data_IF_740725620161
#
_entry.id   IF_740725620161
#
_cell.length_a   1.000
_cell.length_b   1.000
_cell.length_c   1.000
_cell.angle_alpha   90.00
_cell.angle_beta   90.00
_cell.angle_gamma   90.00
#
_symmetry.space_group_name_H-M   'P 1'
#
loop_
_entity.id
_entity.type
_entity.pdbx_description
1 polymer ?
#
# COMPACT_ATOMS: atom_id res chain seq x y z
N UNK A 1 4.52 20.09 3.30
CA UNK A 1 4.39 18.69 2.41
C UNK A 1 4.38 19.04 1.25
N UNK A 2 3.61 19.81 0.96
CA UNK A 2 3.37 19.96 -0.94
C UNK A 2 4.44 20.55 -1.21
N UNK A 3 6.15 21.07 -1.08
CA UNK A 3 7.17 21.30 -1.58
C UNK A 3 7.70 20.08 -2.29
N UNK A 4 7.44 18.49 -1.61
CA UNK A 4 8.18 17.15 -2.10
C UNK A 4 7.06 17.09 -2.83
N UNK A 5 6.11 16.75 -3.11
CA UNK A 5 4.80 16.09 -3.96
C UNK A 5 5.16 16.50 -4.95
N UNK A 6 5.59 16.10 -6.14
CA UNK A 6 5.44 16.29 -7.30
C UNK A 6 4.51 16.13 -8.14
N UNK A 7 3.78 15.24 -7.86
CA UNK A 7 2.19 14.88 -8.61
C UNK A 7 1.55 13.68 -7.77
N UNK A 8 -0.03 13.99 -8.16
CA UNK A 8 -0.87 12.19 -7.46
C UNK A 8 -1.28 11.95 -9.15
N UNK A 9 -1.30 11.42 -9.50
CA UNK A 9 -1.21 10.22 -10.88
C UNK A 9 -2.27 8.99 -10.35
N UNK A 10 -3.35 8.88 -11.31
CA UNK A 10 -4.04 7.76 -11.38
C UNK A 10 -4.11 6.35 -12.57
N UNK A 11 -4.17 5.60 -12.20
CA UNK A 11 -4.97 4.54 -13.07
C UNK A 11 -6.12 4.39 -13.42
N UNK A 12 -6.76 4.45 -14.31
CA UNK A 12 -8.16 4.67 -14.34
C UNK A 12 -8.93 2.91 -15.02
N UNK A 13 -8.63 2.02 -13.26
CA UNK A 13 -8.52 0.81 -13.66
C UNK A 13 -9.65 0.41 -12.04
N UNK A 14 -11.10 -0.02 -12.18
CA UNK A 14 -11.83 -0.59 -11.07
C UNK A 14 -11.07 -1.32 -10.10
N UNK A 15 -11.02 -1.16 -8.83
CA UNK A 15 -10.68 -2.16 -7.95
C UNK A 15 -10.52 -3.63 -7.95
N UNK A 16 -12.02 -3.88 -8.67
CA UNK A 16 -11.93 -5.44 -8.85
C UNK A 16 -11.35 -5.82 -10.22
N UNK A 17 -10.96 -4.97 -10.60
CA UNK A 17 -10.24 -5.37 -12.10
C UNK A 17 -8.58 -5.20 -12.25
N UNK A 18 -8.25 -5.14 -10.48
CA UNK A 18 -6.78 -4.74 -9.91
C UNK A 18 -6.00 -6.22 -10.84
N UNK A 19 -6.65 -7.31 -10.30
CA UNK A 19 -6.63 -9.04 -10.53
C UNK A 19 -5.90 -8.69 -12.29
N UNK A 20 -6.21 -8.39 -12.96
CA UNK A 20 -5.31 -8.17 -14.17
C UNK A 20 -4.08 -7.60 -14.50
N UNK A 21 -3.33 -8.39 -13.54
CA UNK A 21 -1.77 -7.61 -13.31
C UNK A 21 -1.31 -6.99 -14.83
N UNK A 22 -1.26 -7.57 -15.90
CA UNK A 22 -0.64 -7.05 -17.17
C UNK A 22 -1.49 -6.08 -17.42
N UNK A 23 -2.88 -5.57 -17.41
CA UNK A 23 -3.26 -4.32 -17.70
C UNK A 23 -3.14 -3.31 -16.34
N UNK A 24 -3.03 -3.86 -15.39
CA UNK A 24 -2.14 -2.51 -14.10
C UNK A 24 -0.91 -2.46 -14.38
N UNK A 25 -0.22 -3.16 -14.97
CA UNK A 25 1.49 -2.82 -14.71
C UNK A 25 1.90 -2.19 -15.60
N UNK A 26 0.75 -1.97 -17.46
CA UNK A 26 1.12 -1.25 -18.33
C UNK A 26 0.55 0.33 -18.14
N UNK A 27 -0.66 0.14 -17.26
CA UNK A 27 -1.31 1.12 -17.15
C UNK A 27 -0.70 2.00 -16.06
N UNK A 28 0.54 1.65 -14.92
CA UNK A 28 0.89 2.12 -13.98
C UNK A 28 2.28 2.75 -14.81
N UNK A 29 2.90 1.82 -15.28
CA UNK A 29 4.28 1.81 -16.29
C UNK A 29 3.94 3.14 -17.36
N UNK A 30 2.84 3.84 -17.94
CA UNK A 30 2.60 4.96 -18.60
C UNK A 30 2.49 6.11 -17.69
N UNK A 31 2.39 6.33 -16.49
CA UNK A 31 1.77 7.03 -15.30
C UNK A 31 2.95 7.10 -14.75
N UNK A 32 4.12 6.66 -13.76
CA UNK A 32 4.96 6.74 -13.58
C UNK A 32 6.27 7.28 -14.58
N UNK A 33 6.07 7.15 -15.96
CA UNK A 33 6.78 7.55 -16.66
C UNK A 33 6.45 8.81 -16.93
N UNK A 34 5.24 9.26 -17.14
CA UNK A 34 4.55 11.03 -17.15
C UNK A 34 4.91 10.98 -15.74
N UNK A 35 4.92 10.70 -14.56
CA UNK A 35 5.20 11.51 -13.13
C UNK A 35 6.90 11.69 -13.59
N UNK A 36 7.74 10.80 -14.46
CA UNK A 36 9.14 11.22 -14.40
C UNK A 36 9.37 12.47 -15.16
N UNK A 37 8.90 12.70 -16.03
CA UNK A 37 9.16 13.00 -17.19
C UNK A 37 8.56 14.34 -17.11
N UNK A 38 7.73 14.82 -16.85
CA UNK A 38 6.23 15.97 -17.02
C UNK A 38 6.73 16.19 -15.31
N UNK A 39 6.52 15.53 -14.32
CA UNK A 39 6.20 16.20 -13.12
C UNK A 39 7.82 16.01 -12.43
N UNK A 40 8.63 15.51 -12.63
CA UNK A 40 10.11 15.20 -12.49
C UNK A 40 10.25 14.59 -10.77
N UNK A 41 9.21 13.48 -10.47
CA UNK A 41 9.37 12.77 -9.76
C UNK A 41 10.12 11.82 -9.76
N UNK A 42 11.17 11.92 -8.30
CA UNK A 42 12.45 11.41 -8.11
C UNK A 42 12.13 9.71 -6.85
N UNK A 43 11.21 10.06 -6.69
CA UNK A 43 10.78 8.58 -5.98
C UNK A 43 9.56 8.54 -6.47
N UNK A 44 9.02 7.20 -6.62
CA UNK A 44 7.17 6.71 -6.81
C UNK A 44 7.11 6.02 -5.36
N UNK A 45 5.43 6.42 -5.33
CA UNK A 45 4.69 5.59 -4.04
C UNK A 45 3.51 4.73 -4.87
N UNK A 46 3.25 3.91 -4.57
CA UNK A 46 2.20 3.30 -5.29
C UNK A 46 0.89 3.22 -4.09
N UNK A 47 -0.04 4.13 -4.46
CA UNK A 47 -1.47 4.34 -3.61
C UNK A 47 -2.62 3.58 -3.22
N UNK A 48 -2.23 2.10 -2.53
CA UNK A 48 -3.37 1.36 -3.01
C UNK A 48 -2.63 -0.56 -2.83
N UNK A 49 -2.82 -0.58 -1.60
CA UNK A 49 -2.41 -1.89 -1.42
C UNK A 49 -3.04 -3.15 -2.61
N UNK A 50 -4.09 -3.22 -2.86
CA UNK A 50 -4.01 -3.85 -4.21
C UNK A 50 -3.10 -3.91 -5.55
N UNK A 51 -2.04 -2.81 -5.44
CA UNK A 51 -1.14 -2.82 -6.29
C UNK A 51 0.01 -3.92 -5.47
N UNK A 52 -0.25 -4.44 -4.44
CA UNK A 52 1.18 -4.92 -3.70
C UNK A 52 1.94 -6.20 -4.75
N UNK A 53 3.75 -6.27 -4.47
CA UNK A 53 4.59 -6.94 -5.18
C UNK A 53 4.40 -6.46 -6.54
N UNK A 54 3.67 -5.50 -7.42
CA UNK A 54 4.47 -4.50 -8.50
C UNK A 54 5.32 -4.07 -8.35
N UNK A 55 5.80 -3.11 -7.69
CA UNK A 55 6.75 -2.45 -7.22
C UNK A 55 8.22 -2.72 -7.71
N UNK A 56 8.76 -3.71 -7.39
CA UNK A 56 9.86 -4.50 -8.15
C UNK A 56 9.87 -4.56 -9.46
N UNK A 57 9.06 -4.99 -10.31
CA UNK A 57 8.58 -5.51 -12.01
C UNK A 57 8.35 -3.76 -12.05
N UNK A 58 8.09 -2.62 -11.50
CA UNK A 58 8.01 -0.89 -11.94
C UNK A 58 9.69 -0.64 -12.28
N UNK A 59 10.34 -0.80 -11.17
CA UNK A 59 11.79 -0.81 -10.96
C UNK A 59 12.46 -1.39 -11.73
N UNK A 60 11.79 -2.28 -12.54
CA UNK A 60 12.71 -2.98 -13.46
C UNK A 60 12.51 -2.35 -14.73
N UNK A 61 11.09 -2.38 -15.14
CA UNK A 61 10.88 -1.63 -16.14
C UNK A 61 11.34 0.07 -16.45
N UNK A 62 11.00 0.41 -15.44
CA UNK A 62 11.74 2.27 -15.85
C UNK A 62 13.10 1.67 -16.08
N UNK A 63 14.23 1.02 -14.88
CA UNK A 63 15.61 1.07 -15.28
C UNK A 63 15.56 0.26 -17.03
N UNK A 64 15.18 -0.50 -17.29
CA UNK A 64 14.96 -0.82 -18.87
C UNK A 64 14.84 0.25 -19.72
N UNK A 65 13.80 1.42 -19.20
CA UNK A 65 13.57 2.99 -19.89
C UNK A 65 14.97 3.70 -19.67
N UNK A 66 15.89 3.15 -18.87
CA UNK A 66 16.74 4.44 -18.46
C UNK A 66 16.46 5.00 -17.35
N UNK A 67 15.27 5.02 -16.81
CA UNK A 67 15.29 5.54 -15.05
C UNK A 67 15.63 4.62 -14.14
N UNK A 68 16.73 5.26 -13.32
CA UNK A 68 16.93 4.55 -11.58
C UNK A 68 15.78 4.70 -10.67
N UNK A 69 14.82 5.21 -10.90
CA UNK A 69 13.56 5.95 -9.86
C UNK A 69 13.10 4.54 -8.74
N UNK A 70 12.96 5.00 -7.39
CA UNK A 70 12.50 3.86 -6.62
C UNK A 70 11.21 3.80 -6.94
N UNK A 71 10.23 2.61 -6.69
CA UNK A 71 9.14 2.41 -6.58
C UNK A 71 8.73 2.26 -4.77
N UNK A 72 8.27 2.81 -3.83
CA UNK A 72 7.90 1.91 -2.83
C UNK A 72 6.06 1.60 -2.95
N UNK A 73 6.48 0.62 -2.60
CA UNK A 73 5.28 -0.31 -1.86
C UNK A 73 4.72 0.00 -0.23
N UNK A 74 4.03 0.43 -0.48
CA UNK A 74 3.16 1.13 0.88
C UNK A 74 2.48 0.10 2.02
N UNK A 75 2.35 -1.54 1.39
CA UNK A 75 2.44 -2.26 2.27
C UNK A 75 3.66 -2.63 3.04
N UNK A 76 4.83 -2.97 2.43
CA UNK A 76 5.86 -3.51 2.85
C UNK A 76 6.26 -2.38 3.53
N UNK A 77 6.40 -0.62 3.03
CA UNK A 77 7.03 -0.01 4.05
C UNK A 77 6.65 0.12 5.30
N UNK A 78 4.85 0.02 5.39
CA UNK A 78 4.05 0.37 6.40
C UNK A 78 4.56 -0.83 7.76
N UNK A 79 4.97 -2.42 7.21
CA UNK A 79 4.81 -3.19 7.86
C UNK A 79 6.58 -3.04 8.67
N UNK A 80 7.58 -2.73 8.42
CA UNK A 80 8.37 -2.25 8.27
C UNK A 80 8.53 -1.15 8.98
N UNK A 81 7.54 0.14 8.96
CA UNK A 81 7.65 1.07 9.59
C UNK A 81 6.88 0.80 11.41
N UNK A 82 5.71 -0.22 11.36
CA UNK A 82 5.16 -0.98 12.36
C UNK A 82 6.50 -1.54 13.31
N UNK A 83 7.00 -2.25 12.36
CA UNK A 83 8.30 -3.49 13.17
C UNK A 83 9.26 -2.32 14.47
N UNK A 84 9.78 -0.99 13.48
CA UNK A 84 10.35 -0.25 14.00
C UNK A 84 9.64 0.47 14.98
N UNK A 85 8.26 0.88 14.91
CA UNK A 85 7.78 1.22 16.37
C UNK A 85 7.85 0.63 17.39
N UNK A 86 7.31 -0.61 17.06
CA UNK A 86 7.27 -2.00 18.11
C UNK A 86 8.60 -2.15 18.89
N UNK A 87 9.78 -1.80 18.11
CA UNK A 87 11.30 -2.11 18.68
C UNK A 87 11.59 -0.91 19.11
N UNK A 88 11.59 0.45 19.05
CA UNK A 88 11.40 1.26 20.08
C UNK A 88 10.43 1.74 21.11
N UNK A 89 9.73 0.87 21.57
CA UNK A 89 8.91 0.46 22.36
C UNK A 89 8.25 1.69 22.27
N UNK A 90 7.30 2.31 20.93
CA UNK A 90 6.54 3.36 20.69
C UNK A 90 5.35 3.06 20.42
N UNK A 91 3.96 3.73 21.13
CA UNK A 91 2.76 3.47 20.54
C UNK A 91 2.10 4.79 20.02
N UNK A 92 0.83 4.45 19.22
CA UNK A 92 0.18 5.94 18.79
C UNK A 92 -0.62 6.59 20.16
N UNK A 93 -0.80 7.67 19.78
CA UNK A 93 -1.22 8.63 21.09
C UNK A 93 -2.78 8.43 21.32
N UNK A 94 -3.16 8.49 22.49
CA UNK A 94 -4.86 7.93 23.23
C UNK A 94 -4.75 9.38 22.85
N UNK A 95 -4.53 10.23 22.87
CA UNK A 95 -5.05 11.71 22.93
C UNK A 95 -5.64 11.45 20.69
N UNK A 96 -4.73 11.13 20.23
CA UNK A 96 -5.12 11.23 18.68
C UNK A 96 -6.05 10.01 18.29
N UNK A 97 -5.49 9.38 18.71
CA UNK A 97 -6.32 7.72 18.28
C UNK A 97 -6.56 6.67 19.71
N UNK A 98 -7.92 7.45 19.75
CA UNK A 98 -8.87 6.81 21.41
C UNK A 98 -8.92 5.36 20.80
N UNK A 99 -9.07 4.87 21.93
CA UNK A 99 -9.88 3.67 21.93
C UNK A 99 -11.28 3.73 20.98
N UNK A 100 -11.52 2.03 20.61
CA UNK A 100 -12.82 2.11 20.19
C UNK A 100 -13.97 1.76 20.86
N UNK A 101 -14.85 2.88 20.45
CA UNK A 101 -16.30 3.20 21.41
C UNK A 101 -16.76 1.26 22.02
N UNK A 102 -17.11 0.95 22.89
CA UNK A 102 -17.83 -0.37 22.99
C UNK A 102 -18.81 -0.64 22.10
N UNK A 103 -18.78 -1.80 21.57
CA UNK A 103 -19.90 -2.40 20.69
C UNK A 103 -20.55 -3.37 21.34
N UNK A 104 -21.64 -2.98 21.00
CA UNK A 104 -22.79 -4.73 21.48
C UNK A 104 -22.69 -5.43 20.37
N UNK A 105 -22.07 -6.70 21.01
CA UNK A 105 -21.46 -7.68 19.49
C UNK A 105 -23.03 -8.60 19.75
N UNK A 106 -23.65 -8.73 19.05
CA UNK A 106 -24.88 -9.35 18.91
C UNK A 106 -24.36 -10.75 18.55
N UNK A 107 -23.77 -11.98 19.43
CA UNK A 107 -23.68 -13.04 18.72
C UNK A 107 -24.22 -13.94 17.39
N UNK A 108 -23.95 -13.79 16.03
CA UNK A 108 -24.68 -14.62 15.25
C UNK A 108 -24.77 -15.95 15.91
N UNK A 109 -25.97 -16.89 15.14
CA UNK A 109 -26.17 -17.62 15.37
C UNK A 109 -25.21 -19.19 14.95
N UNK A 110 -24.25 -18.50 13.85
CA UNK A 110 -23.56 -19.54 13.29
C UNK A 110 -21.92 -19.50 14.37
N UNK A 111 -22.11 -19.00 15.53
CA UNK A 111 -20.89 -19.40 15.85
C UNK A 111 -20.48 -20.37 16.83
N UNK A 112 -19.54 -20.96 16.61
CA UNK A 112 -18.92 -22.11 17.28
C UNK A 112 -19.71 -23.43 17.90
N UNK A 113 -19.33 -24.18 16.96
CA UNK A 113 -18.96 -25.83 17.59
C UNK A 113 -17.31 -25.76 17.60
N UNK A 114 -16.76 -24.51 18.07
CA UNK A 114 -15.19 -25.17 18.31
C UNK A 114 -15.37 -26.17 19.37
N UNK A 115 -15.03 -27.64 19.20
CA UNK A 115 -14.85 -28.49 20.34
C UNK A 115 -13.40 -27.77 20.68
N UNK A 116 -13.43 -27.79 22.23
CA UNK A 116 -12.20 -27.97 22.97
C UNK A 116 -11.71 -29.82 22.69
N UNK A 117 -10.89 -29.69 21.75
CA UNK A 117 -9.65 -30.98 21.93
C UNK A 117 -8.97 -31.40 23.67
N UNK A 118 -9.65 -31.29 24.61
CA UNK A 118 -8.67 -31.44 25.84
C UNK A 118 -8.13 -33.03 25.29
N UNK A 119 -6.71 -32.64 25.07
CA UNK A 119 -5.60 -33.80 25.70
C UNK A 119 -4.44 -33.40 25.81
#
# INVERSE_FOLDING_TARGET
VDEKLASVRYVDIPVLDLKNKKKLVNALHREMLAAIKEDHAHVLVLGCTGMMGVAKEMEKRLKQDGFDVPVVDPAAASLKFAESLVSMGLKQSRLTYMPPPEKTRTASPLTLTMKTAAH
#
